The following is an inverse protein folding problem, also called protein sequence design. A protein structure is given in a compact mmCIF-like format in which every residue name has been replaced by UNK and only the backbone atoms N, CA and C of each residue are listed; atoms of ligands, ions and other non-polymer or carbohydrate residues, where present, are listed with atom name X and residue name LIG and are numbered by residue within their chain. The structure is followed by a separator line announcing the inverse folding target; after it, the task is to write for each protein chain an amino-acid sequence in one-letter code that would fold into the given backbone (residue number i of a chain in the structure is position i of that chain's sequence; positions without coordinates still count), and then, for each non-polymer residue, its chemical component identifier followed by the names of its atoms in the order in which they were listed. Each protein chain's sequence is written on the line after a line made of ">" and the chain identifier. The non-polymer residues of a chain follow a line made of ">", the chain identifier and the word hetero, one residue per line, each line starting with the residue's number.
data_IF_518733646329
#
_entry.id   IF_518733646329
#
_cell.length_a   1.000
_cell.length_b   1.000
_cell.length_c   1.000
_cell.angle_alpha   90.00
_cell.angle_beta   90.00
_cell.angle_gamma   90.00
#
_symmetry.space_group_name_H-M   'P 1'
#
loop_
_entity.id
_entity.type
_entity.pdbx_description
1 polymer ?
#
# COMPACT_ATOMS: atom_id res chain seq x y z
N UNK A 1 -4.47 15.89 -7.33
CA UNK A 1 -2.85 15.31 -6.62
C UNK A 1 -3.48 14.03 -5.61
N UNK A 2 -3.07 12.90 -5.71
CA UNK A 2 -2.99 11.77 -5.02
C UNK A 2 -1.60 11.61 -4.66
N UNK A 3 -1.67 12.03 -3.82
CA UNK A 3 -0.45 12.03 -2.35
C UNK A 3 -0.68 11.37 -1.18
N UNK A 4 0.06 9.99 -1.01
CA UNK A 4 0.04 9.20 0.21
C UNK A 4 1.25 9.88 1.07
N UNK A 5 1.85 10.95 0.78
CA UNK A 5 3.26 11.27 1.40
C UNK A 5 2.39 12.22 2.98
N UNK A 6 0.87 12.91 2.67
CA UNK A 6 0.44 13.75 4.11
C UNK A 6 0.29 12.06 5.10
N UNK A 7 -0.41 11.37 4.48
CA UNK A 7 -1.27 9.94 5.55
C UNK A 7 0.23 9.62 6.02
N UNK A 8 1.46 8.86 5.20
CA UNK A 8 3.11 8.95 5.44
C UNK A 8 2.80 9.24 6.54
N UNK A 9 2.99 10.87 6.66
CA UNK A 9 3.45 11.80 7.66
C UNK A 9 2.92 11.58 8.77
N UNK A 10 1.57 11.53 8.59
CA UNK A 10 0.45 11.43 9.92
C UNK A 10 0.92 10.10 10.53
N UNK A 11 1.07 9.00 9.68
CA UNK A 11 1.21 7.86 10.40
C UNK A 11 2.68 7.62 11.16
N UNK A 12 3.32 8.27 10.44
CA UNK A 12 4.62 8.12 11.43
C UNK A 12 4.62 9.34 12.51
N UNK A 13 4.00 10.25 12.60
CA UNK A 13 4.05 11.20 13.30
C UNK A 13 3.05 10.89 14.62
N UNK A 14 2.06 9.77 14.32
CA UNK A 14 1.28 9.22 15.62
C UNK A 14 1.66 8.40 15.67
N UNK A 15 2.36 7.38 15.24
CA UNK A 15 3.42 6.08 15.97
C UNK A 15 4.42 7.06 16.89
N UNK A 16 4.90 7.65 16.16
CA UNK A 16 6.40 8.51 17.52
C UNK A 16 5.56 9.23 18.13
N UNK A 17 4.29 10.02 18.40
CA UNK A 17 3.57 10.00 19.52
C UNK A 17 3.38 9.17 20.54
N UNK A 18 2.61 7.84 20.00
CA UNK A 18 2.41 7.11 20.89
C UNK A 18 3.46 6.76 21.90
N UNK A 19 4.65 6.33 21.11
CA UNK A 19 5.35 5.88 21.74
C UNK A 19 6.13 7.47 22.77
N UNK A 20 6.48 8.04 22.18
CA UNK A 20 6.69 9.02 23.25
C UNK A 20 6.00 9.64 24.25
N UNK A 21 4.26 9.80 24.42
CA UNK A 21 3.96 9.89 25.53
C UNK A 21 3.26 8.61 26.29
N UNK A 22 3.62 7.59 25.59
CA UNK A 22 2.89 6.43 26.28
C UNK A 22 1.76 6.07 26.49
N UNK A 23 0.79 6.01 24.90
CA UNK A 23 -0.23 6.61 24.90
C UNK A 23 -1.03 5.22 25.94
N UNK A 24 -0.30 4.22 25.59
CA UNK A 24 -0.91 2.74 26.00
C UNK A 24 -0.73 2.45 27.46
N UNK A 25 -0.04 3.18 28.27
CA UNK A 25 0.34 3.09 29.70
C UNK A 25 -0.66 4.26 30.57
N UNK A 26 -1.24 5.27 29.83
CA UNK A 26 -2.41 6.44 30.29
C UNK A 26 -3.93 6.73 29.76
N UNK A 27 -4.81 5.78 30.16
CA UNK A 27 -6.49 5.89 28.99
C UNK A 27 -6.38 7.98 29.06
N UNK A 28 -6.57 8.59 29.97
CA UNK A 28 -6.48 9.72 29.69
C UNK A 28 -5.76 10.44 28.70
N UNK A 29 -4.68 9.75 28.10
CA UNK A 29 -3.93 10.55 26.95
C UNK A 29 -4.74 9.91 25.68
N UNK A 30 -5.17 8.56 25.71
CA UNK A 30 -5.91 8.03 24.65
C UNK A 30 -6.93 8.57 24.30
N UNK A 31 -7.71 8.96 25.46
CA UNK A 31 -8.80 10.37 25.25
C UNK A 31 -8.78 11.66 25.18
N UNK A 32 -7.68 12.27 24.67
CA UNK A 32 -6.92 13.15 24.33
C UNK A 32 -6.60 12.96 22.51
N UNK A 33 -6.29 11.56 22.67
CA UNK A 33 -5.80 11.93 20.91
C UNK A 33 -7.29 11.26 20.35
N UNK A 34 -7.98 10.65 20.78
CA UNK A 34 -9.53 10.51 20.24
C UNK A 34 -10.29 11.58 19.75
N UNK A 35 -10.18 12.36 21.13
CA UNK A 35 -10.76 13.98 20.64
C UNK A 35 -10.48 14.87 19.97
N UNK A 36 -8.89 14.60 19.83
CA UNK A 36 -7.85 15.80 18.96
C UNK A 36 -8.36 15.20 17.44
N UNK A 37 -8.25 13.72 17.15
CA UNK A 37 -8.60 13.16 15.93
C UNK A 37 -10.04 13.49 15.03
N UNK A 38 -10.81 13.39 16.24
CA UNK A 38 -12.54 13.55 16.41
C UNK A 38 -12.75 14.88 15.74
N UNK A 39 -12.23 15.73 16.18
CA UNK A 39 -12.49 17.40 15.54
C UNK A 39 -11.84 17.76 14.34
N UNK A 40 -10.80 17.44 14.09
CA UNK A 40 -10.09 17.06 13.03
C UNK A 40 -10.67 16.38 11.82
N UNK A 41 -11.31 15.09 12.21
CA UNK A 41 -12.20 14.87 11.07
C UNK A 41 -13.69 15.30 10.86
N UNK A 42 -14.35 16.14 12.23
CA UNK A 42 -15.49 16.92 12.21
C UNK A 42 -14.82 18.10 11.35
N UNK A 43 -14.26 18.60 11.52
CA UNK A 43 -13.58 20.24 10.86
C UNK A 43 -13.46 19.70 8.94
N UNK A 44 -12.97 18.37 8.74
CA UNK A 44 -12.39 18.21 7.58
C UNK A 44 -13.47 17.80 6.86
N UNK A 45 -14.64 17.42 7.49
CA UNK A 45 -16.06 16.99 6.97
C UNK A 45 -16.95 17.79 6.79
N UNK A 46 -16.72 18.70 7.40
CA UNK A 46 -17.20 20.21 7.17
C UNK A 46 -16.54 20.98 6.10
N UNK A 47 -15.66 21.26 5.98
CA UNK A 47 -14.79 22.23 4.56
C UNK A 47 -14.29 20.84 3.57
N UNK A 48 -14.57 19.77 3.33
CA UNK A 48 -14.14 19.47 2.26
C UNK A 48 -15.13 18.17 2.09
N UNK A 49 -15.83 18.34 0.93
CA UNK A 49 -16.88 17.24 0.25
C UNK A 49 -16.07 15.88 0.45
N UNK A 50 -17.50 14.84 0.79
CA UNK A 50 -16.99 13.61 0.60
C UNK A 50 -15.69 12.90 1.85
N UNK A 51 -15.53 11.94 1.82
CA UNK A 51 -14.52 11.30 2.69
C UNK A 51 -13.46 11.41 2.69
N UNK A 52 -13.55 12.90 2.51
CA UNK A 52 -11.80 13.91 2.01
C UNK A 52 -10.51 13.22 3.55
N UNK A 53 -11.11 13.39 4.68
CA UNK A 53 -10.36 12.74 5.69
C UNK A 53 -9.74 11.26 5.92
N UNK A 54 -10.52 10.69 5.78
CA UNK A 54 -10.53 8.96 5.04
C UNK A 54 -9.17 9.09 3.79
N UNK A 55 -9.44 9.91 2.88
CA UNK A 55 -8.92 9.60 2.01
C UNK A 55 -7.38 10.55 1.84
N UNK A 56 -7.50 11.27 2.65
CA UNK A 56 -5.93 12.51 2.75
C UNK A 56 -5.24 12.00 3.64
N UNK A 57 -6.02 12.90 5.32
CA UNK A 57 -5.48 13.04 6.28
C UNK A 57 -5.47 11.18 7.43
N UNK A 58 -6.47 10.51 7.01
CA UNK A 58 -6.27 9.72 8.02
C UNK A 58 -5.43 8.23 7.07
N UNK A 59 -3.83 8.17 8.36
CA UNK A 59 -3.32 7.42 8.29
C UNK A 59 -3.71 5.62 8.29
N UNK A 60 -4.47 5.57 8.83
CA UNK A 60 -5.20 4.07 9.15
C UNK A 60 -5.49 3.74 7.74
N UNK A 61 -6.25 4.37 6.73
CA UNK A 61 -6.67 4.48 5.10
C UNK A 61 -5.47 4.16 3.96
N UNK A 62 -4.50 4.69 4.40
CA UNK A 62 -3.24 4.44 3.60
C UNK A 62 -2.81 2.79 4.12
N UNK A 63 -2.87 2.43 4.99
CA UNK A 63 -2.21 1.32 5.52
C UNK A 63 -3.42 0.22 4.71
N UNK A 64 -4.85 0.60 4.74
CA UNK A 64 -5.83 -0.19 4.89
C UNK A 64 -5.71 -0.19 2.82
N UNK A 65 -5.43 0.47 2.18
CA UNK A 65 -5.01 0.63 0.89
C UNK A 65 -4.38 -0.09 0.40
N UNK A 66 -2.46 -0.69 0.86
CA UNK A 66 -1.70 -1.45 0.91
C UNK A 66 -2.28 -2.86 1.22
N UNK A 67 -2.89 -3.29 1.90
CA UNK A 67 -3.43 -4.30 2.57
C UNK A 67 -4.37 -4.92 1.41
N UNK A 68 -5.31 -4.11 0.91
CA UNK A 68 -6.46 -4.20 -0.08
C UNK A 68 -5.60 -4.72 -1.74
N UNK A 69 -4.21 -4.20 -1.57
CA UNK A 69 -3.84 -4.87 -3.16
C UNK A 69 -3.38 -6.36 -3.17
N UNK A 70 -3.08 -6.76 -1.81
CA UNK A 70 -3.40 -8.26 -1.13
C UNK A 70 -4.30 -8.97 -1.69
N UNK A 71 -5.18 -8.15 -1.40
CA UNK A 71 -7.17 -8.85 -1.24
C UNK A 71 -7.52 -9.77 -2.61
N UNK A 72 -7.92 -11.03 -2.32
CA UNK A 72 -8.10 -12.12 -4.12
C UNK A 72 -9.27 -11.22 -4.31
N UNK A 73 -10.43 -10.36 -3.55
CA UNK A 73 -11.71 -9.69 -3.94
C UNK A 73 -11.48 -8.43 -4.87
N UNK A 74 -12.25 -8.11 -5.88
CA UNK A 74 -11.43 -6.99 -6.64
C UNK A 74 -13.26 -6.67 -7.43
N UNK A 75 -13.48 -5.06 -7.44
CA UNK A 75 -14.65 -4.92 -8.19
C UNK A 75 -14.56 -4.04 -9.18
N UNK A 76 -15.03 -4.37 -10.02
CA UNK A 76 -14.80 -4.13 -11.73
C UNK A 76 -16.01 -4.12 -12.09
N UNK A 77 -15.83 -2.97 -13.72
CA UNK A 77 -16.61 -2.63 -14.80
C UNK A 77 -16.94 -3.80 -15.09
N UNK A 78 -18.00 -4.91 -15.65
CA UNK A 78 -17.98 -5.78 -16.61
C UNK A 78 -17.78 -5.60 -18.25
N UNK A 79 -18.06 -4.39 -18.36
CA UNK A 79 -18.05 -3.90 -19.95
C UNK A 79 -18.10 -2.16 -20.24
N UNK A 80 -17.30 -1.66 -20.37
CA UNK A 80 -16.41 -0.28 -20.62
C UNK A 80 -17.43 0.24 -21.48
N UNK A 81 -17.42 -0.44 -22.43
CA UNK A 81 -18.20 0.17 -23.67
C UNK A 81 -19.98 0.63 -23.35
N UNK A 82 -20.56 -0.61 -22.48
CA UNK A 82 -22.17 -0.66 -21.61
C UNK A 82 -21.61 0.77 -20.67
N UNK A 83 -20.95 0.70 -20.00
CA UNK A 83 -21.02 2.07 -18.79
C UNK A 83 -20.56 3.28 -20.11
N UNK A 84 -19.50 3.20 -20.95
CA UNK A 84 -19.96 4.53 -21.96
C UNK A 84 -21.30 4.81 -22.56
N UNK A 85 -22.09 3.85 -22.73
CA UNK A 85 -23.28 3.62 -23.43
C UNK A 85 -24.58 4.38 -22.26
N UNK A 86 -24.44 3.79 -21.81
CA UNK A 86 -25.77 3.71 -20.59
C UNK A 86 -25.26 4.47 -18.97
N UNK A 87 -24.19 4.56 -18.67
CA UNK A 87 -23.53 4.78 -17.10
C UNK A 87 -23.00 6.94 -17.39
N UNK A 88 -24.03 7.20 -16.91
CA UNK A 88 -23.87 8.68 -16.42
C UNK A 88 -22.64 9.08 -15.62
N UNK A 89 -21.87 8.49 -15.93
CA UNK A 89 -20.68 8.42 -14.20
C UNK A 89 -21.36 8.12 -13.10
N UNK A 90 -22.93 7.31 -12.74
CA UNK A 90 -23.31 8.09 -11.82
C UNK A 90 -22.77 6.96 -10.12
N UNK A 91 -22.10 6.12 -11.05
CA UNK A 91 -21.21 5.04 -9.57
C UNK A 91 -20.24 6.59 -9.19
N UNK A 92 -19.71 7.18 -9.76
CA UNK A 92 -18.78 8.07 -9.33
C UNK A 92 -19.78 9.20 -8.87
N UNK A 93 -20.49 10.22 -9.86
CA UNK A 93 -21.64 11.47 -9.13
C UNK A 93 -22.46 11.09 -8.23
N UNK A 94 -23.27 9.72 -8.34
CA UNK A 94 -24.33 9.77 -7.82
C UNK A 94 -25.42 9.72 -8.30
N UNK A 95 -26.49 9.25 -7.82
CA UNK A 95 -28.22 8.93 -8.65
C UNK A 95 -29.26 9.10 -7.33
N UNK A 96 -30.44 9.48 -7.71
CA UNK A 96 -31.49 9.24 -7.25
C UNK A 96 -31.35 7.83 -6.36
N UNK A 97 -30.78 6.64 -6.82
CA UNK A 97 -30.57 5.33 -6.06
C UNK A 97 -30.06 5.32 -5.11
N UNK A 98 -28.68 6.47 -5.37
CA UNK A 98 -27.36 6.43 -4.10
C UNK A 98 -26.63 7.20 -4.52
N UNK A 99 -25.40 7.49 -3.34
CA UNK A 99 -24.85 8.14 -3.30
C UNK A 99 -23.60 7.99 -3.94
N UNK A 100 -22.45 8.76 -5.01
CA UNK A 100 -21.51 8.29 -5.72
C UNK A 100 -20.32 8.18 -5.04
N UNK A 101 -19.39 7.58 -5.23
CA UNK A 101 -18.20 6.61 -4.22
C UNK A 101 -17.61 7.70 -3.27
N UNK A 102 -17.97 7.63 -2.19
CA UNK A 102 -17.01 8.69 -1.01
C UNK A 102 -15.66 8.58 -1.21
N UNK A 103 -14.87 7.90 -2.04
CA UNK A 103 -13.41 7.79 -1.96
C UNK A 103 -12.94 8.95 -3.17
N UNK A 104 -14.07 8.86 -4.07
CA UNK A 104 -13.70 9.28 -5.01
C UNK A 104 -13.21 8.40 -6.30
N UNK A 105 -13.37 7.51 -6.26
CA UNK A 105 -12.74 6.21 -7.35
C UNK A 105 -14.01 6.10 -8.45
N UNK A 106 -13.27 5.46 -9.57
CA UNK A 106 -13.78 5.00 -11.12
C UNK A 106 -13.79 3.78 -10.79
N UNK A 107 -14.70 2.75 -10.79
CA UNK A 107 -14.52 1.14 -11.07
C UNK A 107 -14.07 1.28 -12.55
N UNK A 108 -14.80 1.95 -13.71
CA UNK A 108 -14.44 1.85 -14.90
C UNK A 108 -12.86 1.95 -15.12
N UNK A 109 -12.27 2.82 -14.37
CA UNK A 109 -10.92 3.52 -15.14
C UNK A 109 -10.05 2.70 -13.73
N UNK A 110 -9.81 2.71 -12.89
CA UNK A 110 -9.97 1.82 -11.77
C UNK A 110 -8.98 0.68 -11.96
N UNK A 111 -7.67 0.89 -11.78
CA UNK A 111 -6.73 -0.83 -12.21
C UNK A 111 -6.39 -1.31 -10.72
N UNK A 112 -6.77 -0.31 -9.68
CA UNK A 112 -5.92 -0.73 -8.84
C UNK A 112 -7.22 -0.43 -7.27
N UNK A 113 -6.85 -1.53 -6.22
CA UNK A 113 -7.76 -1.02 -4.83
C UNK A 113 -7.14 -0.04 -4.46
N UNK A 114 -6.30 0.40 -4.37
CA UNK A 114 -5.80 1.20 -3.03
C UNK A 114 -6.35 2.12 -2.02
N UNK A 115 -7.55 2.74 -3.15
CA UNK A 115 -8.01 3.75 -2.43
C UNK A 115 -9.88 3.41 -2.29
N UNK A 116 -10.38 1.96 -2.78
CA UNK A 116 -11.38 1.48 -2.31
C UNK A 116 -11.54 0.85 -1.15
N UNK A 117 -12.82 1.38 -0.38
CA UNK A 117 -12.45 1.04 1.30
C UNK A 117 -14.11 0.06 1.36
N UNK A 118 -14.21 -0.86 -0.31
CA UNK A 118 -15.72 -1.66 -0.19
C UNK A 118 -16.57 -1.50 0.28
N UNK A 119 -17.79 -0.28 0.11
CA UNK A 119 -18.14 0.27 0.89
C UNK A 119 -19.26 0.24 0.19
N UNK A 120 -19.69 -0.82 -1.27
CA UNK A 120 -20.36 -0.94 -2.04
C UNK A 120 -21.79 0.16 -2.21
N UNK A 121 -21.55 1.10 -2.36
CA UNK A 121 -22.29 2.33 -2.73
C UNK A 121 -22.26 2.67 -4.38
N UNK A 122 -21.38 2.05 -4.82
CA UNK A 122 -20.98 2.85 -6.34
C UNK A 122 -21.66 1.37 -7.26
N UNK A 123 -21.86 0.32 -6.59
CA UNK A 123 -23.10 -1.06 -6.67
C UNK A 123 -24.43 -0.48 -7.06
N UNK A 124 -25.08 0.36 -6.14
CA UNK A 124 -25.96 0.82 -5.69
C UNK A 124 -26.66 1.75 -6.81
N UNK A 125 -25.53 2.60 -7.39
CA UNK A 125 -25.94 4.09 -8.10
C UNK A 125 -25.56 3.58 -9.36
N UNK A 126 -24.93 2.40 -9.80
CA UNK A 126 -24.50 1.80 -11.26
C UNK A 126 -25.81 1.31 -11.75
N UNK A 127 -26.13 1.01 -13.24
CA UNK A 127 -27.04 0.62 -14.11
C UNK A 127 -26.95 -1.19 -13.62
N UNK A 128 -27.90 -1.79 -13.46
CA UNK A 128 -27.66 -3.24 -12.70
C UNK A 128 -26.66 -4.24 -14.17
N UNK A 129 -26.35 -4.99 -13.37
CA UNK A 129 -25.39 -5.60 -14.35
C UNK A 129 -23.56 -4.97 -15.24
N UNK A 130 -23.83 -3.86 -14.65
CA UNK A 130 -22.46 -3.58 -14.84
C UNK A 130 -21.37 -3.80 -13.89
N UNK A 131 -21.75 -3.79 -12.88
CA UNK A 131 -20.25 -3.77 -11.93
C UNK A 131 -21.03 -5.24 -11.35
N UNK A 132 -19.97 -6.21 -11.25
CA UNK A 132 -19.60 -7.22 -10.45
C UNK A 132 -18.12 -7.44 -9.88
N UNK A 133 -18.27 -8.14 -8.62
CA UNK A 133 -17.39 -8.50 -7.60
C UNK A 133 -16.78 -9.88 -8.52
N UNK A 134 -15.46 -9.92 -8.50
CA UNK A 134 -14.12 -10.71 -9.54
C UNK A 134 -13.32 -11.15 -8.17
N UNK A 135 -13.20 -12.58 -8.23
CA UNK A 135 -12.19 -13.04 -7.85
C UNK A 135 -10.89 -13.37 -8.27
N UNK A 136 -9.68 -12.71 -7.85
CA UNK A 136 -8.39 -12.39 -8.26
C UNK A 136 -7.08 -13.55 -7.65
N UNK A 137 -6.16 -13.75 -8.52
CA UNK A 137 -5.11 -13.77 -7.52
C UNK A 137 -4.40 -13.20 -6.61
N UNK A 138 -3.89 -13.75 -5.48
CA UNK A 138 -3.62 -12.88 -4.10
C UNK A 138 -2.19 -11.91 -4.92
N UNK A 139 -2.64 -10.43 -4.23
CA UNK A 139 -1.74 -9.61 -4.67
C UNK A 139 -1.03 -9.42 -5.97
N UNK A 140 -1.85 -9.46 -6.85
CA UNK A 140 -1.71 -8.93 -8.27
C UNK A 140 -2.33 -8.09 -8.98
N UNK A 141 -2.22 -6.75 -7.98
CA UNK A 141 -2.15 -5.48 -7.80
C UNK A 141 -1.30 -5.12 -7.88
N UNK A 142 -0.19 -5.86 -7.35
CA UNK A 142 1.34 -5.54 -6.51
C UNK A 142 1.82 -5.58 -7.94
N UNK A 143 1.75 -6.54 -9.13
CA UNK A 143 2.69 -7.30 -10.11
C UNK A 143 1.93 -6.64 -11.35
N UNK A 144 0.55 -6.30 -11.24
CA UNK A 144 0.20 -6.35 -12.75
C UNK A 144 0.81 -4.96 -13.28
N UNK A 145 0.94 -4.06 -12.66
CA UNK A 145 0.97 -2.63 -12.43
C UNK A 145 2.24 -1.87 -12.91
N UNK A 146 1.95 -1.55 -14.09
CA UNK A 146 2.97 -0.50 -15.02
C UNK A 146 3.30 0.62 -14.51
N UNK A 147 2.31 1.16 -13.73
CA UNK A 147 2.78 2.60 -13.44
C UNK A 147 3.86 2.85 -11.86
N UNK A 148 4.80 2.90 -11.81
CA UNK A 148 5.44 2.89 -10.39
C UNK A 148 5.13 4.22 -10.17
N UNK A 149 4.23 3.80 -8.86
CA UNK A 149 3.89 4.86 -7.65
C UNK A 149 5.14 4.46 -6.30
N UNK A 150 6.15 5.46 -6.58
CA UNK A 150 7.03 5.63 -5.51
C UNK A 150 6.77 6.07 -4.18
N UNK A 151 5.59 6.39 -4.11
CA UNK A 151 4.56 6.70 -2.66
C UNK A 151 4.01 5.61 -2.39
N UNK A 152 3.63 4.69 -3.14
CA UNK A 152 3.20 3.27 -2.21
C UNK A 152 3.85 2.49 -1.78
N UNK A 153 5.09 2.27 -2.57
CA UNK A 153 6.00 1.51 -2.26
C UNK A 153 6.94 2.16 -1.33
N UNK A 154 7.44 3.16 -1.02
CA UNK A 154 7.63 4.20 0.55
C UNK A 154 6.55 3.58 1.52
N UNK A 155 5.61 4.20 1.41
CA UNK A 155 4.74 3.80 2.46
C UNK A 155 4.99 2.25 3.08
N UNK A 156 4.82 1.35 2.22
CA UNK A 156 4.96 0.01 2.35
C UNK A 156 6.56 0.00 3.40
N UNK A 157 7.85 -0.01 2.37
CA UNK A 157 8.98 0.25 3.28
C UNK A 157 9.35 0.76 4.84
N UNK A 158 8.47 2.02 4.88
CA UNK A 158 8.03 3.00 5.85
C UNK A 158 7.47 1.92 7.17
N UNK A 159 6.56 1.07 6.99
CA UNK A 159 5.58 0.40 7.41
C UNK A 159 6.55 -0.85 7.83
N UNK A 160 7.09 -1.68 7.14
CA UNK A 160 8.14 -2.57 7.40
C UNK A 160 9.07 -1.95 8.74
N UNK A 161 9.96 -0.82 8.66
CA UNK A 161 10.61 -0.59 9.10
C UNK A 161 10.19 -0.28 11.13
N UNK A 162 9.19 0.76 10.91
CA UNK A 162 8.23 1.26 11.78
C UNK A 162 7.86 -0.57 12.56
N UNK A 163 7.51 -1.22 12.00
CA UNK A 163 6.94 -2.63 12.49
C UNK A 163 8.13 -3.15 12.91
N UNK A 164 8.90 -3.08 12.50
CA UNK A 164 10.74 -3.88 12.88
C UNK A 164 11.04 -3.07 14.11
N UNK A 165 11.15 -1.79 14.35
CA UNK A 165 11.74 -0.89 15.34
C UNK A 165 10.99 -1.29 16.90
N UNK A 166 9.26 -1.04 16.43
CA UNK A 166 8.61 -1.17 17.55
C UNK A 166 8.64 -2.47 18.03
N UNK A 167 9.21 -3.30 17.22
CA UNK A 167 9.00 -4.62 18.00
C UNK A 167 10.76 -5.15 18.80
N UNK A 168 11.89 -4.14 18.11
CA UNK A 168 13.04 -4.21 18.25
C UNK A 168 12.93 -3.90 20.12
N UNK A 169 12.39 -2.90 20.49
CA UNK A 169 12.07 -1.96 21.80
C UNK A 169 11.46 -2.61 22.35
N UNK A 170 10.65 -4.36 22.06
CA UNK A 170 10.16 -4.87 23.12
C UNK A 170 11.01 -6.30 23.92
N UNK A 171 11.86 -5.77 22.88
CA UNK A 171 13.40 -6.76 23.24
C UNK A 171 14.08 -6.57 24.65
N UNK A 172 14.42 -7.46 25.89
CA UNK A 172 14.98 -6.70 27.22
C UNK A 172 16.26 -6.21 27.10
N UNK A 173 16.89 -6.53 25.58
CA UNK A 173 18.36 -5.99 25.87
C UNK A 173 18.33 -4.55 24.78
N UNK A 174 17.00 -3.88 24.88
CA UNK A 174 16.94 -3.00 23.94
C UNK A 174 17.34 -1.23 24.89
N UNK A 175 17.35 -1.36 26.59
CA UNK A 175 17.68 -0.25 27.00
C UNK A 175 18.88 -0.36 27.00
N UNK A 176 20.31 -1.32 26.80
CA UNK A 176 21.41 -1.40 27.36
C UNK A 176 21.96 -1.31 25.68
N UNK A 177 21.17 -1.41 24.88
CA UNK A 177 21.59 -1.41 23.05
C UNK A 177 21.62 0.56 23.10
N UNK A 178 20.07 0.98 23.40
CA UNK A 178 20.12 2.69 23.10
C UNK A 178 21.08 3.71 24.45
N UNK A 179 21.88 2.73 25.16
CA UNK A 179 22.51 3.70 26.16
C UNK A 179 23.83 3.35 25.77
N UNK A 180 24.13 2.31 24.68
CA UNK A 180 25.42 2.41 24.14
C UNK A 180 25.42 3.28 23.36
N UNK A 181 24.59 3.21 22.06
CA UNK A 181 24.43 4.34 20.60
C UNK A 181 24.11 5.56 21.08
N UNK A 182 23.06 6.23 22.64
CA UNK A 182 23.63 7.63 22.80
C UNK A 182 24.84 7.70 23.53
N UNK A 183 26.12 6.94 23.58
CA UNK A 183 27.31 7.65 23.80
C UNK A 183 28.19 8.36 22.55
N UNK A 184 27.67 8.06 21.06
CA UNK A 184 27.62 8.34 20.09
C UNK A 184 27.76 10.29 19.86
N UNK A 185 26.79 10.56 20.87
CA UNK A 185 26.22 12.09 20.59
C UNK A 185 26.75 12.95 21.89
N UNK A 186 27.62 13.91 20.66
CA UNK A 186 28.52 14.44 21.73
C UNK A 186 28.70 14.54 22.82
N UNK A 187 29.77 15.14 24.00
CA UNK A 187 29.26 15.39 25.21
C UNK A 187 28.42 16.77 25.72
N UNK A 188 29.07 17.68 25.00
CA UNK A 188 28.51 19.12 25.35
C UNK A 188 27.03 18.74 25.54
N UNK A 189 26.15 18.27 24.51
CA UNK A 189 24.45 18.27 24.08
C UNK A 189 23.85 17.71 25.71
N UNK A 190 25.27 15.91 26.39
CA UNK A 190 24.85 15.60 27.11
C UNK A 190 24.87 16.02 28.89
N UNK A 191 25.45 17.31 28.97
CA UNK A 191 25.68 17.93 30.07
C UNK A 191 24.72 18.97 30.44
N UNK A 192 23.88 19.58 29.04
CA UNK A 192 22.98 20.56 29.20
C UNK A 192 21.32 19.86 29.09
N UNK A 193 21.05 18.64 28.75
CA UNK A 193 20.37 18.15 28.97
C UNK A 193 19.93 17.00 29.80
N UNK A 194 18.58 17.08 30.87
CA UNK A 194 18.20 15.88 31.58
C UNK A 194 18.24 14.51 30.84
N UNK A 195 18.83 13.41 32.05
CA UNK A 195 18.98 12.24 31.66
C UNK A 195 17.87 11.47 30.47
N UNK A 196 16.80 11.26 31.16
CA UNK A 196 15.34 10.82 30.38
C UNK A 196 15.38 11.78 29.09
N UNK A 197 15.31 12.89 28.86
CA UNK A 197 15.24 14.11 27.66
C UNK A 197 16.25 13.45 26.36
N UNK A 198 17.39 13.16 26.89
CA UNK A 198 18.63 12.62 26.02
C UNK A 198 17.98 11.25 25.41
N UNK A 199 17.76 10.58 26.14
CA UNK A 199 17.81 8.57 26.01
C UNK A 199 16.31 9.17 24.57
N UNK A 200 15.32 9.34 25.33
CA UNK A 200 14.17 10.12 24.40
C UNK A 200 14.51 10.60 22.87
N UNK A 201 15.00 11.29 22.94
CA UNK A 201 15.42 12.15 21.87
C UNK A 201 16.56 11.61 21.05
N UNK A 202 17.27 10.36 21.36
CA UNK A 202 18.22 9.10 20.68
C UNK A 202 17.80 8.17 20.22
N UNK A 203 16.03 7.94 21.00
CA UNK A 203 15.18 6.87 20.50
C UNK A 203 14.29 7.65 19.55
N UNK A 204 13.74 8.51 19.65
CA UNK A 204 13.42 9.64 18.39
C UNK A 204 13.73 9.34 17.16
N UNK A 205 15.10 9.97 17.00
CA UNK A 205 16.30 9.63 16.39
C UNK A 205 16.78 9.03 15.13
N UNK A 206 16.71 7.60 16.25
CA UNK A 206 16.73 6.37 15.30
C UNK A 206 15.35 5.68 14.94
N UNK A 207 14.70 6.13 15.59
CA UNK A 207 12.64 5.83 15.58
C UNK A 207 12.51 6.48 13.92
N UNK A 208 12.85 7.82 13.49
CA UNK A 208 12.42 8.65 12.50
C UNK A 208 13.64 8.25 11.38
N UNK A 209 14.74 8.10 11.89
CA UNK A 209 16.42 7.87 10.85
C UNK A 209 16.20 6.61 10.48
N UNK A 210 15.65 5.37 10.98
CA UNK A 210 15.88 4.12 11.03
C UNK A 210 14.21 4.14 9.75
N UNK A 211 12.94 4.68 10.38
CA UNK A 211 11.87 4.04 9.68
C UNK A 211 12.10 4.78 8.24
N UNK A 212 12.49 6.21 7.92
CA UNK A 212 12.05 6.80 7.04
C UNK A 212 13.79 6.66 5.95
N UNK A 213 14.29 6.89 6.36
CA UNK A 213 15.32 6.76 5.63
C UNK A 213 16.28 5.59 5.35
N UNK A 214 16.82 4.62 6.57
CA UNK A 214 17.50 3.33 6.52
C UNK A 214 16.58 2.27 5.80
N UNK A 215 15.29 1.89 6.41
CA UNK A 215 14.64 1.01 5.42
C UNK A 215 14.04 1.41 4.32
N UNK A 216 14.23 2.39 3.41
CA UNK A 216 14.03 2.93 2.06
C UNK A 216 15.22 2.97 1.26
N UNK A 217 16.44 3.17 1.86
CA UNK A 217 17.40 2.91 1.04
C UNK A 217 18.41 1.52 1.31
N UNK A 218 17.81 0.97 2.22
CA UNK A 218 18.34 -0.30 1.94
C UNK A 218 17.40 -1.46 1.11
N UNK A 219 15.88 -0.94 1.17
CA UNK A 219 15.13 -1.68 0.27
C UNK A 219 15.65 -0.98 -1.51
N UNK A 220 16.26 0.21 -2.03
CA UNK A 220 16.39 0.33 -3.22
C UNK A 220 17.78 -0.21 -3.17
N UNK A 221 18.43 -0.79 -2.14
CA UNK A 221 20.05 -1.21 -2.46
C UNK A 221 19.85 -2.88 -2.83
N UNK A 222 18.38 -3.21 -2.11
CA UNK A 222 18.30 -4.74 -2.41
C UNK A 222 17.58 -5.34 -3.84
N UNK A 223 16.82 -3.70 -4.63
CA UNK A 223 16.39 -3.64 -5.57
C UNK A 223 17.60 -3.73 -6.76
N UNK A 224 18.43 -3.16 -6.13
CA UNK A 224 19.61 -2.79 -7.60
C UNK A 224 20.43 -3.84 -7.30
N UNK A 225 20.75 -4.58 -6.55
CA UNK A 225 21.37 -5.79 -6.21
C UNK A 225 21.06 -6.93 -6.79
N UNK A 226 19.54 -7.28 -6.73
CA UNK A 226 18.32 -8.68 -7.07
C UNK A 226 18.29 -8.10 -8.68
N UNK A 227 18.30 -7.43 -9.55
CA UNK A 227 18.17 -6.95 -10.94
C UNK A 227 19.33 -7.92 -11.56
N UNK A 228 20.29 -7.99 -11.03
CA UNK A 228 21.51 -8.86 -11.04
C UNK A 228 21.49 -10.58 -11.42
N UNK A 229 20.53 -11.06 -10.04
CA UNK A 229 20.36 -12.40 -9.87
C UNK A 229 19.23 -12.52 -10.05
N UNK A 230 18.03 -11.68 -10.94
CA UNK A 230 16.63 -12.44 -10.64
C UNK A 230 16.31 -12.87 -12.37
N UNK A 231 17.70 -13.14 -13.28
CA UNK A 231 17.19 -13.76 -14.18
C UNK A 231 16.74 -15.02 -14.27
N UNK A 232 17.38 -15.63 -13.27
CA UNK A 232 17.51 -17.40 -13.49
C UNK A 232 16.01 -17.52 -12.81
N UNK A 233 15.74 -17.39 -11.29
CA UNK A 233 15.23 -17.49 -10.44
C UNK A 233 13.76 -17.74 -10.88
N UNK A 234 13.29 -16.90 -11.53
CA UNK A 234 11.96 -16.32 -11.47
C UNK A 234 11.50 -17.08 -12.76
N UNK A 235 11.88 -17.74 -13.68
CA UNK A 235 11.42 -18.65 -14.44
C UNK A 235 11.10 -20.02 -14.44
N UNK A 236 11.60 -20.15 -13.56
CA UNK A 236 11.45 -21.68 -12.78
C UNK A 236 10.78 -22.16 -11.72
N UNK A 237 10.19 -21.17 -10.83
CA UNK A 237 9.37 -20.83 -9.56
C UNK A 237 8.28 -20.46 -9.33
N UNK A 238 8.28 -19.71 -10.18
CA UNK A 238 6.61 -18.45 -10.73
C UNK A 238 5.90 -19.03 -11.75
N UNK A 239 6.08 -19.20 -12.99
CA UNK A 239 5.20 -20.09 -13.69
C UNK A 239 4.13 -20.57 -13.73
N UNK A 240 4.29 -22.00 -12.58
CA UNK A 240 3.16 -22.62 -12.37
C UNK A 240 1.91 -22.03 -11.61
N UNK A 241 2.44 -20.62 -10.66
CA UNK A 241 1.48 -19.87 -10.23
C UNK A 241 0.73 -18.76 -10.90
N UNK A 242 1.24 -18.81 -12.76
CA UNK A 242 0.45 -17.39 -13.13
C UNK A 242 1.21 -16.25 -13.11
N UNK A 243 2.35 -16.11 -12.45
CA UNK A 243 2.84 -14.49 -11.94
C UNK A 243 3.63 -14.08 -12.91
N UNK A 244 2.97 -13.31 -13.79
CA UNK A 244 4.11 -12.58 -14.78
C UNK A 244 4.91 -11.37 -13.77
N UNK A 245 6.07 -11.87 -13.93
CA UNK A 245 7.68 -10.73 -13.37
C UNK A 245 7.99 -9.75 -14.74
N UNK A 246 6.94 -8.60 -14.61
CA UNK A 246 7.78 -7.84 -16.10
C UNK A 246 9.08 -7.04 -15.54
N UNK A 247 10.10 -7.24 -16.07
CA UNK A 247 11.09 -6.24 -15.38
C UNK A 247 11.00 -4.96 -15.77
N UNK A 248 11.74 -3.93 -13.93
CA UNK A 248 11.48 -2.78 -14.31
C UNK A 248 13.03 -2.30 -15.16
N UNK A 249 12.81 -2.36 -16.58
CA UNK A 249 13.74 -2.04 -17.95
C UNK A 249 13.13 -0.78 -18.42
N UNK A 250 14.15 0.48 -18.46
CA UNK A 250 13.72 1.56 -19.98
C UNK A 250 13.72 0.78 -21.01
N UNK A 251 13.49 0.82 -21.70
CA UNK A 251 13.26 0.29 -23.11
C UNK A 251 11.93 -0.20 -23.67
N UNK A 252 11.17 0.18 -24.41
CA UNK A 252 10.35 -0.56 -25.42
C UNK A 252 11.22 -2.03 -26.02
N UNK A 253 10.32 -3.46 -25.67
CA UNK A 253 10.52 -4.83 -26.42
C UNK A 253 9.27 -5.37 -26.21
N UNK A 254 9.23 -5.52 -27.63
CA UNK A 254 7.34 -6.63 -27.42
C UNK A 254 8.17 -8.09 -27.28
N UNK A 255 7.16 -8.89 -26.43
CA UNK A 255 7.07 -9.97 -27.32
C UNK A 255 8.14 -11.40 -25.79
N UNK A 256 6.60 -11.56 -24.93
CA UNK A 256 7.09 -12.76 -24.74
C UNK A 256 5.61 -13.40 -24.48
N UNK A 257 4.69 -14.24 -24.71
CA UNK A 257 4.05 -14.46 -24.34
C UNK A 257 4.33 -15.91 -23.57
N UNK A 258 3.81 -16.40 -22.60
CA UNK A 258 4.03 -17.73 -22.08
C UNK A 258 3.08 -18.68 -22.72
N UNK A 259 3.57 -19.28 -23.63
CA UNK A 259 2.89 -19.89 -24.31
C UNK A 259 2.28 -21.34 -23.20
N UNK A 260 0.93 -21.60 -23.14
CA UNK A 260 0.81 -22.72 -22.29
C UNK A 260 1.34 -23.91 -22.17
N UNK A 261 1.96 -24.37 -20.93
CA UNK A 261 2.55 -26.12 -21.31
C UNK A 261 1.15 -27.35 -21.52
N UNK A 262 1.72 -27.59 -22.40
CA UNK A 262 0.82 -28.48 -23.22
C UNK A 262 1.04 -29.96 -22.30
N UNK A 263 -0.09 -29.86 -21.25
CA UNK A 263 -0.38 -31.26 -21.12
C UNK A 263 -0.23 -32.59 -22.17
N UNK A 264 0.32 -33.39 -21.74
CA UNK A 264 0.80 -34.21 -22.66
C UNK A 264 -0.37 -34.73 -23.78
N UNK A 265 -0.06 -34.87 -25.16
CA UNK A 265 -1.04 -35.48 -25.90
C UNK A 265 -0.57 -35.66 -27.55
N UNK A 266 0.67 -36.49 -27.40
CA UNK A 266 1.33 -36.67 -28.93
C UNK A 266 2.56 -38.01 -28.58
N UNK A 267 1.71 -38.86 -29.46
CA UNK A 267 2.15 -40.14 -30.17
C UNK A 267 1.14 -40.41 -30.87
N UNK A 268 1.04 -40.96 -32.04
CA UNK A 268 1.83 -40.05 -33.73
C UNK A 268 1.18 -39.83 -34.59
N UNK A 269 2.20 -38.90 -35.50
CA UNK A 269 1.86 -38.73 -36.96
C UNK A 269 1.38 -40.23 -37.83
N UNK A 270 1.69 -39.88 -39.51
CA UNK A 270 1.15 -38.92 -39.90
C UNK A 270 0.60 -38.99 -41.25
N UNK A 271 -0.03 -38.07 -42.06
CA UNK A 271 -0.15 -37.73 -43.44
C UNK A 271 -0.91 -39.06 -44.67
N UNK A 272 -1.39 -38.02 -45.43
CA UNK A 272 -2.19 -38.16 -47.13
C UNK A 272 -3.20 -38.06 -47.45
N UNK A 273 -3.91 -36.71 -47.67
CA UNK A 273 -3.80 -35.85 -49.35
C UNK A 273 -4.58 -36.40 -50.38
N UNK A 274 -5.64 -35.75 -50.47
CA UNK A 274 -6.52 -35.66 -51.91
C UNK A 274 -7.65 -36.07 -51.74
N UNK A 275 -8.59 -35.27 -51.78
CA UNK A 275 -9.59 -35.75 -53.18
C UNK A 275 -10.56 -36.65 -54.00
N UNK A 276 -11.33 -37.23 -53.46
CA UNK A 276 -12.47 -37.73 -54.48
C UNK A 276 -13.59 -38.04 -53.89
#
# INVERSE_FOLDING_TARGET
>A
LRNLWLATFFFVFLTWADEQLGIIRSPQMTAWLIIILGVIAFATGIIFQRRSFCRYLCPITGLQGLYSMVSPVELRSVDRSRCLKECHQDCYRGNEGGRGCPMFEFPMTMERNTYCNFCFECVKSCPPGNLTLRLRPFAKDLWASGRRWLDESYLALVLVGITTIVTAQMLSGWGLWISRMARLIPLELRILMKPVTYLTFTESLIFIGGSLLLFPILGLLGGRSDGRRRGSWTQENLCPFGIHVHPCGIGHAPGAQCLPLSFGRARRHPSLSTDS
#
